data_IF_795641800121
#
_entry.id   IF_795641800121
#
_cell.length_a   1.000
_cell.length_b   1.000
_cell.length_c   1.000
_cell.angle_alpha   90.00
_cell.angle_beta   90.00
_cell.angle_gamma   90.00
#
_symmetry.space_group_name_H-M   'P 1'
#
loop_
_entity.id
_entity.type
_entity.pdbx_description
1 polymer ?
#
# COMPACT_ATOMS: atom_id res chain seq x y z
N UNK A 1 -4.58 9.19 -36.14
CA UNK A 1 -6.10 9.91 -35.90
C UNK A 1 -6.28 9.31 -34.67
N UNK A 2 -6.16 9.99 -33.36
CA UNK A 2 -6.18 9.31 -31.77
C UNK A 2 -7.73 10.24 -30.68
N UNK A 3 -7.44 9.67 -29.79
CA UNK A 3 -8.18 11.15 -28.60
C UNK A 3 -7.49 11.88 -27.82
N UNK A 4 -7.13 13.34 -28.18
CA UNK A 4 -6.02 13.80 -27.62
C UNK A 4 -6.34 14.32 -26.19
N UNK A 5 -7.42 14.28 -25.83
CA UNK A 5 -8.11 14.67 -24.63
C UNK A 5 -8.28 13.58 -23.58
N UNK A 6 -7.76 12.33 -24.22
CA UNK A 6 -7.87 10.99 -23.38
C UNK A 6 -6.89 11.29 -22.12
N UNK A 7 -7.35 11.85 -21.09
CA UNK A 7 -6.48 11.67 -19.51
C UNK A 7 -7.12 10.49 -19.00
N UNK A 8 -7.82 10.03 -18.88
CA UNK A 8 -8.03 8.79 -17.73
C UNK A 8 -9.00 7.44 -18.29
N UNK A 9 -7.82 6.50 -18.17
CA UNK A 9 -8.23 4.65 -18.16
C UNK A 9 -8.61 4.64 -17.28
N UNK A 10 -8.90 3.68 -17.67
CA UNK A 10 -9.49 2.17 -16.48
C UNK A 10 -9.84 1.32 -17.14
N UNK A 11 -8.81 0.05 -17.91
CA UNK A 11 -8.98 -0.95 -18.46
C UNK A 11 -8.71 -2.21 -17.81
N UNK A 12 -9.73 -3.46 -18.38
CA UNK A 12 -9.33 -4.88 -18.04
C UNK A 12 -9.01 -5.41 -19.15
N UNK A 13 -8.00 -5.93 -19.54
CA UNK A 13 -7.77 -7.27 -20.07
C UNK A 13 -6.84 -8.11 -19.53
N UNK A 14 -6.64 -9.44 -20.61
CA UNK A 14 -5.59 -10.74 -20.77
C UNK A 14 -4.43 -10.85 -21.06
N UNK A 15 -3.99 -9.66 -21.33
CA UNK A 15 -2.58 -9.25 -22.03
C UNK A 15 -2.49 -7.94 -22.35
N UNK A 16 -1.32 -7.62 -22.26
CA UNK A 16 -0.58 -6.33 -22.36
C UNK A 16 0.87 -6.93 -22.66
N UNK A 17 1.49 -5.56 -23.58
CA UNK A 17 3.35 -5.66 -23.36
C UNK A 17 3.82 -3.98 -23.11
N UNK A 18 5.11 -4.38 -23.11
CA UNK A 18 5.87 -3.07 -22.72
C UNK A 18 5.76 -2.06 -24.27
N UNK A 19 5.75 -2.36 -24.92
CA UNK A 19 5.62 -1.95 -26.43
C UNK A 19 4.62 -1.34 -26.59
N UNK A 20 3.26 -2.11 -26.06
CA UNK A 20 2.10 -0.99 -26.27
C UNK A 20 1.98 0.01 -24.94
N UNK A 21 2.19 -0.52 -23.81
CA UNK A 21 2.67 0.85 -22.69
C UNK A 21 3.49 1.85 -22.67
N UNK A 22 4.42 1.88 -23.58
CA UNK A 22 5.65 2.75 -24.08
C UNK A 22 4.74 3.37 -25.38
N UNK A 23 4.08 2.94 -26.21
CA UNK A 23 3.05 3.87 -26.81
C UNK A 23 2.16 4.56 -26.42
N UNK A 24 1.41 3.98 -25.70
CA UNK A 24 0.33 4.72 -24.34
C UNK A 24 1.17 6.04 -24.14
N UNK A 25 1.91 5.95 -23.59
CA UNK A 25 2.18 6.96 -22.74
C UNK A 25 3.78 7.95 -23.52
N UNK A 26 3.66 7.53 -24.82
CA UNK A 26 4.54 8.48 -25.38
C UNK A 26 3.04 9.27 -26.42
N UNK A 27 1.93 8.72 -26.80
CA UNK A 27 1.27 9.02 -27.04
C UNK A 27 0.31 10.18 -26.46
N UNK A 28 0.42 9.87 -25.13
CA UNK A 28 -0.72 9.97 -23.88
C UNK A 28 0.24 11.21 -23.01
N UNK A 29 1.16 11.65 -22.82
CA UNK A 29 1.67 12.61 -22.19
C UNK A 29 0.71 13.10 -21.32
N UNK A 30 -0.29 13.75 -21.24
CA UNK A 30 -1.33 14.55 -21.07
C UNK A 30 -2.04 13.25 -19.85
N UNK A 31 -1.97 12.40 -19.45
CA UNK A 31 -2.60 11.36 -18.83
C UNK A 31 -2.19 11.95 -17.22
N UNK A 32 -3.69 11.75 -17.22
CA UNK A 32 -3.50 12.09 -15.20
C UNK A 32 -4.13 10.83 -14.32
N UNK A 33 -4.78 9.77 -15.29
CA UNK A 33 -4.95 8.83 -14.67
C UNK A 33 -4.85 7.65 -15.14
N UNK A 34 -4.32 6.20 -15.01
CA UNK A 34 -3.77 5.51 -15.76
C UNK A 34 -3.95 4.24 -14.70
N UNK A 35 -5.40 2.95 -15.23
CA UNK A 35 -5.76 1.74 -14.09
C UNK A 35 -5.57 1.19 -14.87
N UNK A 36 -4.77 -0.06 -15.00
CA UNK A 36 -4.46 -1.27 -15.98
C UNK A 36 -5.09 -2.46 -15.16
N UNK A 37 -5.86 -2.87 -15.53
CA UNK A 37 -5.99 -4.40 -14.70
C UNK A 37 -5.69 -5.79 -15.34
N UNK A 38 -4.97 -6.42 -15.51
CA UNK A 38 -4.62 -7.53 -16.21
C UNK A 38 -5.24 -8.81 -15.19
N UNK A 39 -5.98 -9.08 -15.91
CA UNK A 39 -7.28 -10.35 -15.26
C UNK A 39 -6.42 -11.74 -14.02
N UNK A 40 -5.34 -12.01 -14.82
CA UNK A 40 -4.25 -12.80 -14.31
C UNK A 40 -3.15 -12.62 -13.91
N UNK A 41 -3.19 -12.83 -12.51
CA UNK A 41 -1.53 -12.19 -11.51
C UNK A 41 -0.45 -12.63 -12.13
N UNK A 42 0.27 -11.56 -11.78
CA UNK A 42 1.68 -12.12 -12.59
C UNK A 42 2.10 -12.32 -13.80
N UNK A 43 0.83 -11.98 -15.01
CA UNK A 43 1.29 -11.77 -16.60
C UNK A 43 2.39 -10.95 -16.87
N UNK A 44 3.28 -11.67 -17.11
CA UNK A 44 4.14 -11.36 -18.32
C UNK A 44 3.99 -10.33 -19.22
N UNK A 45 4.67 -9.88 -20.10
CA UNK A 45 4.49 -8.91 -20.98
C UNK A 45 4.19 -10.29 -22.06
N UNK A 46 3.05 -10.84 -22.67
CA UNK A 46 2.86 -11.66 -23.79
C UNK A 46 3.53 -12.26 -24.87
N UNK A 47 3.98 -11.20 -25.35
CA UNK A 47 5.67 -11.19 -26.43
C UNK A 47 6.95 -11.93 -26.35
N UNK A 48 7.46 -10.85 -25.01
CA UNK A 48 8.87 -10.81 -24.66
C UNK A 48 8.99 -12.16 -23.86
N UNK A 49 7.80 -12.38 -22.92
CA UNK A 49 7.76 -12.91 -21.14
C UNK A 49 8.33 -12.03 -19.73
N UNK A 50 8.39 -10.92 -20.50
CA UNK A 50 9.44 -9.90 -19.40
C UNK A 50 8.58 -9.33 -18.37
N UNK A 51 8.87 -9.13 -17.58
CA UNK A 51 8.41 -8.18 -16.54
C UNK A 51 7.88 -6.88 -17.04
N UNK A 52 6.29 -6.49 -17.00
CA UNK A 52 6.20 -5.06 -17.35
C UNK A 52 6.68 -3.66 -16.63
N UNK A 53 7.90 -4.04 -16.38
CA UNK A 53 8.64 -3.12 -15.46
C UNK A 53 9.21 -1.32 -16.26
N UNK A 54 9.18 -1.85 -17.59
CA UNK A 54 9.68 -1.11 -18.50
C UNK A 54 8.60 -0.01 -19.22
N UNK A 55 7.49 -1.07 -19.62
CA UNK A 55 6.37 -0.48 -19.79
C UNK A 55 5.37 0.62 -19.07
N UNK A 56 5.31 0.19 -17.63
CA UNK A 56 5.49 0.89 -16.61
C UNK A 56 6.37 2.41 -16.27
N UNK A 57 6.82 2.11 -16.33
CA UNK A 57 8.69 2.92 -16.25
C UNK A 57 7.89 3.99 -17.34
N UNK A 58 7.90 3.83 -18.41
CA UNK A 58 6.94 4.73 -19.69
C UNK A 58 6.29 5.45 -19.57
N UNK A 59 5.31 4.95 -18.55
CA UNK A 59 4.24 5.69 -18.08
C UNK A 59 4.51 6.67 -17.35
N UNK A 60 5.09 6.28 -16.08
CA UNK A 60 5.40 7.21 -15.33
C UNK A 60 6.45 8.54 -15.51
N UNK A 61 7.24 8.37 -16.47
CA UNK A 61 8.90 8.78 -17.54
C UNK A 61 7.86 9.58 -18.26
N UNK A 62 6.53 9.68 -18.86
CA UNK A 62 6.11 10.50 -19.85
C UNK A 62 4.71 10.92 -19.39
N UNK A 63 4.11 10.76 -18.82
CA UNK A 63 2.91 11.41 -17.92
C UNK A 63 3.67 11.80 -16.90
N UNK A 64 3.60 13.03 -16.71
CA UNK A 64 4.26 14.08 -15.53
C UNK A 64 3.18 14.20 -14.92
N UNK A 65 2.13 14.50 -15.50
CA UNK A 65 0.79 15.08 -14.96
C UNK A 65 -0.19 13.62 -13.78
N UNK A 66 0.39 12.49 -13.92
CA UNK A 66 -0.18 11.20 -13.63
C UNK A 66 -0.52 11.37 -11.91
N UNK A 67 -1.83 11.34 -11.51
CA UNK A 67 -2.18 11.45 -10.18
C UNK A 67 -2.47 9.89 -9.82
N UNK A 68 -3.34 9.22 -10.24
CA UNK A 68 -3.61 7.52 -10.06
C UNK A 68 -2.80 6.80 -11.02
N UNK A 69 -2.51 6.12 -10.45
CA UNK A 69 -2.02 4.69 -10.99
C UNK A 69 -2.70 3.47 -10.78
N UNK A 70 -2.71 2.16 -11.30
CA UNK A 70 -2.95 1.16 -10.70
C UNK A 70 -2.27 0.35 -11.52
N UNK A 71 -1.28 -0.73 -11.09
CA UNK A 71 -0.71 -1.70 -11.45
C UNK A 71 -0.86 -2.96 -11.49
N UNK A 72 -0.48 -3.83 -12.21
CA UNK A 72 -1.00 -5.45 -12.42
C UNK A 72 0.01 -5.86 -13.44
N UNK A 73 0.33 -7.12 -13.75
CA UNK A 73 1.06 -8.14 -14.57
C UNK A 73 2.74 -8.32 -13.85
N UNK A 74 3.00 -9.11 -14.41
CA UNK A 74 4.28 -9.38 -13.51
C UNK A 74 5.45 -8.43 -13.44
N UNK A 75 5.61 -7.75 -12.30
CA UNK A 75 6.14 -6.76 -11.64
C UNK A 75 7.73 -6.99 -10.64
N UNK A 76 9.03 -6.61 -10.95
CA UNK A 76 9.48 -6.60 -9.97
C UNK A 76 10.24 -4.78 -9.41
N UNK A 77 10.96 -5.12 -8.42
CA UNK A 77 11.44 -3.99 -7.76
C UNK A 77 11.38 -3.02 -8.38
N UNK A 78 12.19 -3.36 -9.80
CA UNK A 78 12.56 -1.83 -10.73
C UNK A 78 11.54 -1.14 -11.02
N UNK A 79 9.82 -1.79 -11.16
CA UNK A 79 9.00 -0.73 -11.66
C UNK A 79 8.43 0.43 -10.73
N UNK A 80 9.01 -0.07 -9.26
CA UNK A 80 9.27 1.18 -7.96
C UNK A 80 9.72 2.26 -7.93
N UNK A 81 11.26 1.56 -8.61
CA UNK A 81 12.64 2.27 -8.46
C UNK A 81 11.84 3.63 -9.89
N UNK A 82 11.35 3.78 -10.82
CA UNK A 82 11.21 4.23 -11.63
C UNK A 82 9.51 5.26 -11.21
N UNK A 83 8.51 4.07 -10.19
CA UNK A 83 8.08 5.30 -9.69
C UNK A 83 8.78 6.10 -8.82
N UNK A 84 9.03 6.13 -7.99
CA UNK A 84 9.76 6.67 -6.81
C UNK A 84 10.76 7.85 -7.62
N UNK A 85 11.39 7.90 -9.15
CA UNK A 85 12.56 8.55 -9.36
C UNK A 85 10.82 9.59 -10.46
N UNK A 86 10.51 9.10 -11.54
CA UNK A 86 9.32 9.75 -12.05
C UNK A 86 8.03 10.45 -11.50
N UNK A 87 7.24 9.32 -11.00
CA UNK A 87 6.16 10.02 -10.10
C UNK A 87 5.82 10.97 -9.60
N UNK A 88 6.25 12.03 -9.62
CA UNK A 88 6.14 13.08 -8.41
C UNK A 88 5.19 13.76 -7.84
N UNK A 89 4.12 13.91 -9.07
CA UNK A 89 2.19 14.10 -8.61
C UNK A 89 1.80 12.84 -8.62
N UNK A 90 2.56 11.66 -8.54
CA UNK A 90 1.44 11.00 -8.07
C UNK A 90 0.86 10.70 -6.71
N UNK A 91 -0.33 10.88 -6.47
CA UNK A 91 -1.62 11.00 -5.41
C UNK A 91 -2.09 9.52 -5.03
N UNK A 92 -1.95 8.91 -5.69
CA UNK A 92 -2.86 7.77 -5.30
C UNK A 92 -2.13 6.40 -5.91
N UNK A 93 -1.60 5.48 -6.01
CA UNK A 93 -0.67 4.24 -5.82
C UNK A 93 -1.74 2.92 -5.58
N UNK A 94 -2.32 2.17 -6.34
CA UNK A 94 -2.87 0.60 -5.75
C UNK A 94 -1.81 -0.62 -6.77
N UNK A 95 -1.54 -1.21 -6.27
CA UNK A 95 -0.76 -2.60 -6.84
C UNK A 95 -1.44 -3.97 -6.08
N UNK A 96 -1.22 -4.76 -6.95
CA UNK A 96 -1.39 -6.32 -6.37
C UNK A 96 -0.45 -7.21 -7.01
N UNK A 97 0.22 -8.31 -6.51
CA UNK A 97 0.85 -9.28 -6.60
C UNK A 97 2.33 -8.99 -7.10
N UNK A 98 3.17 -7.78 -6.81
CA UNK A 98 3.97 -6.79 -7.66
C UNK A 98 5.21 -6.79 -6.84
N UNK A 99 6.71 -6.63 -6.80
CA UNK A 99 7.63 -6.60 -6.30
C UNK A 99 8.05 -7.89 -6.35
N UNK A 100 9.37 -7.62 -5.67
CA UNK A 100 10.42 -8.89 -4.71
C UNK A 100 11.06 -8.66 -3.73
N UNK A 101 11.27 -7.49 -3.09
CA UNK A 101 12.07 -6.93 -1.52
C UNK A 101 10.70 -5.89 -1.23
N UNK A 102 11.58 -5.56 -0.08
CA UNK A 102 10.69 -4.58 0.42
C UNK A 102 11.89 -2.90 -0.19
N UNK A 103 12.44 -3.18 -0.71
CA UNK A 103 13.23 -2.53 -1.71
C UNK A 103 12.05 -1.54 -3.06
N UNK A 104 11.00 -2.16 -3.22
CA UNK A 104 9.76 -1.96 -4.01
C UNK A 104 9.13 -0.62 -2.99
N UNK A 105 8.68 -1.06 -2.05
CA UNK A 105 7.93 -0.41 -0.99
C UNK A 105 8.77 0.92 -0.64
N UNK A 106 10.13 0.96 -0.20
CA UNK A 106 10.88 1.80 0.14
C UNK A 106 10.74 2.62 -1.24
N UNK A 107 11.27 2.28 -2.54
CA UNK A 107 11.32 3.41 -3.60
C UNK A 107 10.02 4.31 -3.30
N UNK A 108 8.65 3.47 -3.89
CA UNK A 108 7.59 4.72 -3.44
C UNK A 108 7.28 5.80 -2.11
N UNK A 109 7.85 5.01 -0.96
CA UNK A 109 7.18 5.61 0.21
C UNK A 109 8.79 7.32 0.26
N UNK A 110 9.70 7.13 -0.41
CA UNK A 110 10.79 7.65 -0.18
C UNK A 110 10.94 8.69 -1.29
N UNK A 111 10.22 7.95 -3.15
CA UNK A 111 10.34 8.87 -4.19
C UNK A 111 9.38 9.47 -3.94
N UNK A 112 8.14 9.22 -4.02
CA UNK A 112 6.78 9.39 -4.01
C UNK A 112 6.22 11.07 -3.52
N UNK A 113 6.59 11.80 -4.25
CA UNK A 113 6.15 13.21 -2.80
C UNK A 113 4.43 13.71 -2.68
N UNK A 114 4.47 13.53 -4.05
CA UNK A 114 2.74 14.19 -3.71
C UNK A 114 2.03 12.62 -3.51
N UNK A 115 2.22 12.09 -2.76
CA UNK A 115 1.24 10.60 -2.58
C UNK A 115 0.33 10.82 -1.13
N UNK A 116 -0.69 10.73 -1.02
CA UNK A 116 -1.72 10.33 -0.30
C UNK A 116 -2.23 9.11 -0.19
N UNK A 117 -2.78 8.48 -0.88
CA UNK A 117 -3.13 7.04 -0.58
C UNK A 117 -2.33 5.90 -1.28
N UNK A 118 -2.05 5.27 -0.57
CA UNK A 118 -0.89 3.60 -1.04
C UNK A 118 -2.01 2.21 -0.43
N UNK A 119 -2.37 1.61 -1.48
CA UNK A 119 -3.16 0.45 -1.36
C UNK A 119 -2.13 -0.53 -1.93
N UNK A 120 -1.37 -1.65 -1.01
CA UNK A 120 -0.98 -2.61 -1.28
C UNK A 120 -1.81 -4.16 -0.86
N UNK A 121 -1.78 -5.06 -1.90
CA UNK A 121 -1.96 -6.68 -1.40
C UNK A 121 -1.56 -7.41 -2.07
N UNK A 122 -0.98 -8.71 -1.31
CA UNK A 122 0.01 -9.60 -2.10
C UNK A 122 1.17 -9.64 -2.15
N UNK A 123 2.10 -8.67 -1.58
CA UNK A 123 3.02 -8.13 -1.96
C UNK A 123 4.06 -8.54 -1.00
N UNK A 124 5.28 -9.01 -1.26
CA UNK A 124 6.05 -9.18 -0.34
C UNK A 124 6.99 -8.13 -0.15
N UNK A 125 6.10 -7.42 0.76
CA UNK A 125 6.59 -5.74 1.47
C UNK A 125 6.14 -5.72 3.30
N UNK A 126 7.10 -5.82 3.93
CA UNK A 126 7.28 -5.97 5.08
C UNK A 126 7.66 -4.67 6.38
N UNK A 127 8.23 -5.27 7.20
CA UNK A 127 8.86 -4.55 8.68
C UNK A 127 9.82 -2.86 8.50
N UNK A 128 10.61 -3.69 7.50
CA UNK A 128 12.03 -2.68 6.92
C UNK A 128 11.49 -1.57 5.90
N UNK A 129 10.73 -1.56 5.17
CA UNK A 129 10.36 -0.55 4.06
C UNK A 129 9.34 0.61 5.01
N UNK A 130 8.27 -0.05 5.76
CA UNK A 130 7.48 0.74 6.59
C UNK A 130 8.13 1.55 7.82
N UNK A 131 8.59 0.75 8.17
CA UNK A 131 9.26 1.66 9.48
C UNK A 131 11.07 2.79 8.98
N UNK A 132 11.92 2.08 8.25
CA UNK A 132 12.56 3.50 7.21
C UNK A 132 11.83 4.34 7.02
N UNK A 133 10.30 4.42 6.30
CA UNK A 133 10.02 5.96 6.03
C UNK A 133 8.69 6.23 6.51
N UNK A 134 8.98 5.67 8.38
CA UNK A 134 7.52 6.22 8.57
C UNK A 134 7.10 7.78 8.78
N UNK A 135 7.83 8.47 8.77
CA UNK A 135 7.80 9.80 8.65
C UNK A 135 7.02 9.92 7.42
N UNK A 136 6.93 9.45 6.58
CA UNK A 136 6.20 9.66 4.90
C UNK A 136 4.41 9.44 5.37
N UNK A 137 4.21 8.91 6.48
CA UNK A 137 3.15 8.21 6.53
C UNK A 137 2.07 9.70 7.17
N UNK A 138 2.56 10.43 7.92
CA UNK A 138 2.07 11.48 8.82
C UNK A 138 1.73 12.81 7.36
N UNK A 139 2.27 12.47 5.90
CA UNK A 139 2.07 13.31 5.36
C UNK A 139 1.07 12.90 3.94
N UNK A 140 0.48 11.38 4.29
CA UNK A 140 -0.38 10.86 3.75
C UNK A 140 -1.99 10.44 4.07
N UNK A 141 -3.15 10.00 3.64
CA UNK A 141 -4.28 10.35 4.02
C UNK A 141 -4.19 9.07 4.70
N UNK A 142 -3.65 7.91 3.99
CA UNK A 142 -3.74 6.36 4.36
C UNK A 142 -2.87 5.49 3.80
N UNK A 143 -2.40 4.56 4.08
CA UNK A 143 -1.79 3.12 3.45
C UNK A 143 -2.68 1.74 3.98
N UNK A 144 -2.80 1.00 2.83
CA UNK A 144 -3.17 0.01 3.08
C UNK A 144 -2.69 -1.00 2.35
N UNK A 145 -2.20 -2.22 3.81
CA UNK A 145 -1.71 -3.45 3.38
C UNK A 145 -2.45 -4.48 3.78
N UNK A 146 -2.66 -5.12 2.89
CA UNK A 146 -3.39 -7.15 3.12
C UNK A 146 -2.69 -8.23 2.43
N UNK A 147 -2.58 -9.34 3.06
CA UNK A 147 -1.58 -10.12 2.75
C UNK A 147 -0.33 -9.66 2.41
N UNK A 148 0.31 -9.06 2.95
CA UNK A 148 2.12 -8.71 3.47
C UNK A 148 2.89 -9.21 4.20
N UNK A 149 3.74 -8.99 4.17
CA UNK A 149 4.87 -9.62 5.35
C UNK A 149 5.22 -8.39 6.39
N UNK A 150 4.26 -7.65 6.95
CA UNK A 150 4.06 -6.56 7.94
C UNK A 150 3.89 -7.63 8.98
N UNK A 151 4.71 -7.83 10.18
CA UNK A 151 4.78 -8.04 11.40
C UNK A 151 3.86 -7.26 12.51
N UNK A 152 3.37 -7.92 13.09
CA UNK A 152 2.64 -7.39 14.78
C UNK A 152 3.91 -6.62 15.44
N UNK A 153 4.96 -6.91 15.62
CA UNK A 153 6.00 -6.46 16.31
C UNK A 153 5.82 -5.09 15.20
N UNK A 154 6.23 -5.04 14.38
CA UNK A 154 6.50 -3.09 13.49
C UNK A 154 5.37 -2.46 13.22
N UNK A 155 3.68 -2.89 13.51
CA UNK A 155 2.59 -2.70 13.80
C UNK A 155 2.76 -1.50 15.26
N UNK A 156 3.34 -2.45 16.64
CA UNK A 156 3.30 -1.83 17.78
C UNK A 156 4.72 -0.45 17.57
N UNK A 157 5.90 -0.83 17.13
CA UNK A 157 7.19 0.47 16.93
C UNK A 157 6.64 1.45 16.27
N UNK A 158 5.73 1.25 15.16
CA UNK A 158 5.43 2.25 14.54
C UNK A 158 4.17 2.90 15.11
N UNK A 159 3.42 2.64 15.94
CA UNK A 159 2.10 3.01 16.87
C UNK A 159 3.17 4.09 17.93
N UNK A 160 3.96 3.36 18.36
CA UNK A 160 4.98 3.94 19.44
C UNK A 160 5.70 5.02 19.19
N UNK A 161 6.14 5.10 17.85
CA UNK A 161 6.67 6.18 16.90
C UNK A 161 5.83 7.15 16.49
N UNK A 162 5.12 7.31 16.21
CA UNK A 162 3.94 8.02 15.41
C UNK A 162 2.50 7.96 15.96
N UNK A 163 2.22 8.73 17.20
CA UNK A 163 1.30 9.02 18.34
C UNK A 163 -0.25 9.50 17.34
N UNK A 164 0.75 9.97 16.33
CA UNK A 164 -0.31 11.01 15.59
C UNK A 164 -1.40 9.83 14.41
N UNK A 165 -0.73 8.93 14.37
CA UNK A 165 -1.60 7.86 13.19
C UNK A 165 -1.98 6.25 14.30
N UNK A 166 -3.52 6.42 13.90
CA UNK A 166 -4.14 4.79 14.20
C UNK A 166 -3.32 4.27 13.22
N UNK A 167 -2.77 3.15 13.87
CA UNK A 167 -2.32 1.64 13.13
C UNK A 167 -2.95 0.62 14.02
N UNK A 168 -4.24 0.43 12.50
CA UNK A 168 -5.08 -0.65 12.51
C UNK A 168 -4.94 -2.25 12.22
N UNK A 169 -4.62 -3.00 13.24
CA UNK A 169 -4.14 -4.21 12.88
C UNK A 169 -5.79 -4.79 12.78
N UNK A 170 -5.99 -5.46 11.06
CA UNK A 170 -7.11 -5.90 11.15
C UNK A 170 -7.05 -7.85 10.87
N UNK A 171 -7.72 -8.37 11.49
CA UNK A 171 -6.99 -9.82 11.62
C UNK A 171 -7.89 -10.86 11.89
N UNK A 172 -8.81 -11.60 11.10
CA UNK A 172 -9.95 -12.54 11.76
C UNK A 172 -9.89 -13.80 12.61
N UNK A 173 -8.12 -13.83 12.49
CA UNK A 173 -7.35 -15.45 13.38
C UNK A 173 -7.48 -14.76 14.53
N UNK A 174 -8.10 -13.77 15.10
CA UNK A 174 -8.32 -13.60 16.81
C UNK A 174 -6.87 -12.67 17.06
N UNK A 175 -7.02 -12.44 18.47
CA UNK A 175 -5.97 -11.25 19.03
C UNK A 175 -4.40 -11.69 18.50
N UNK A 176 -3.92 -10.40 17.87
CA UNK A 176 -2.98 -10.41 17.32
C UNK A 176 -1.73 -10.87 18.30
N UNK A 177 -1.66 -10.48 19.85
CA UNK A 177 -0.80 -11.44 20.82
C UNK A 177 -0.94 -12.81 21.13
N UNK A 178 -1.62 -13.28 20.56
CA UNK A 178 -2.11 -15.19 20.67
C UNK A 178 -0.90 -15.70 19.65
N UNK A 179 -0.57 -14.80 18.79
CA UNK A 179 1.12 -15.12 17.58
C UNK A 179 2.33 -14.64 17.99
N UNK A 180 3.63 -15.15 17.93
CA UNK A 180 4.38 -14.28 17.68
C UNK A 180 4.60 -13.22 16.98
N UNK A 181 5.24 -12.17 17.68
CA UNK A 181 5.35 -10.76 17.06
C UNK A 181 5.98 -10.74 15.78
N UNK A 182 6.77 -11.73 15.41
CA UNK A 182 7.04 -11.74 13.84
C UNK A 182 6.03 -12.17 13.28
N UNK A 183 5.02 -12.60 13.33
CA UNK A 183 3.96 -13.17 12.37
C UNK A 183 3.26 -12.30 11.82
N UNK A 184 3.06 -12.22 10.35
CA UNK A 184 2.60 -11.68 9.65
C UNK A 184 0.78 -10.83 10.08
N UNK A 185 0.15 -9.90 10.14
CA UNK A 185 -0.69 -9.37 10.23
C UNK A 185 -1.79 -9.64 8.97
N UNK A 186 -3.11 -9.73 8.88
CA UNK A 186 -3.49 -10.45 7.68
C UNK A 186 -4.31 -8.89 6.85
N UNK A 187 -4.30 -7.94 8.20
CA UNK A 187 -4.43 -6.60 7.21
C UNK A 187 -3.58 -5.49 8.07
N UNK A 188 -3.80 -4.74 7.38
CA UNK A 188 -3.12 -2.97 8.10
C UNK A 188 -3.54 -2.03 7.32
N UNK A 189 -4.57 -0.80 7.89
CA UNK A 189 -4.51 0.01 8.15
C UNK A 189 -3.83 1.27 8.55
N UNK A 190 -3.57 1.94 7.90
CA UNK A 190 -2.50 3.21 9.07
C UNK A 190 -3.33 4.54 8.23
N UNK A 191 -3.68 5.82 9.04
CA UNK A 191 -3.97 6.64 8.84
C UNK A 191 -3.94 8.00 10.00
N UNK A 192 -3.60 8.76 9.43
CA UNK A 192 -3.39 9.74 9.91
C UNK A 192 -4.44 10.55 10.74
N UNK A 193 -4.48 10.82 11.84
CA UNK A 193 -5.86 11.85 13.00
C UNK A 193 -5.29 12.66 13.62
N UNK A 194 -6.32 13.84 13.77
CA UNK A 194 -6.36 14.72 14.71
C UNK A 194 -7.51 14.63 15.68
N UNK A 195 -8.07 13.46 16.08
CA UNK A 195 -9.26 13.02 16.41
C UNK A 195 -9.14 11.73 17.19
N UNK A 196 -7.74 11.02 17.36
CA UNK A 196 -7.54 10.32 17.82
C UNK A 196 -8.24 8.91 17.76
N UNK A 197 -8.21 8.23 18.13
CA UNK A 197 -8.88 6.56 18.22
C UNK A 197 -10.64 6.43 18.00
N UNK A 198 -10.77 5.72 16.87
CA UNK A 198 -12.14 5.54 16.92
C UNK A 198 -12.71 4.61 17.63
N UNK A 199 -14.24 4.75 18.22
CA UNK A 199 -14.89 4.50 19.60
C UNK A 199 -15.70 2.79 18.79
N UNK A 200 -15.67 2.96 17.56
CA UNK A 200 -16.98 1.85 16.72
C UNK A 200 -15.73 0.43 16.00
N UNK A 201 -14.63 0.48 17.05
CA UNK A 201 -13.89 -1.04 16.57
C UNK A 201 -14.79 -2.76 16.34
N UNK A 202 -14.98 -2.91 15.77
CA UNK A 202 -15.22 -4.54 15.70
C UNK A 202 -14.28 -5.40 16.21
N UNK A 203 -14.52 -6.64 16.95
CA UNK A 203 -13.81 -7.61 17.33
C UNK A 203 -13.07 -8.00 16.63
N UNK A 204 -12.70 -8.00 15.48
CA UNK A 204 -11.25 -8.31 14.76
C UNK A 204 -10.38 -7.11 14.34
N UNK A 205 -10.76 -6.15 14.98
CA UNK A 205 -9.77 -4.72 14.80
C UNK A 205 -9.36 -4.15 15.98
N UNK A 206 -7.52 -4.07 16.23
CA UNK A 206 -6.80 -3.43 16.88
C UNK A 206 -6.34 -2.42 16.64
N UNK A 207 -6.98 -1.19 16.88
CA UNK A 207 -5.89 -0.17 17.23
C UNK A 207 -4.94 -0.43 18.38
N UNK A 208 -3.78 -0.23 17.32
CA UNK A 208 -2.42 -0.80 18.22
C UNK A 208 -1.92 0.93 18.85
N UNK A 209 -1.37 1.31 20.03
CA UNK A 209 -1.24 1.98 20.88
C UNK A 209 -0.35 1.81 21.77
N UNK A 210 0.32 2.56 22.62
CA UNK A 210 1.67 2.68 23.33
C UNK A 210 1.33 2.19 25.08
N UNK A 211 -0.03 2.20 25.08
CA UNK A 211 -0.56 1.77 26.70
C UNK A 211 -0.59 0.26 26.95
N UNK A 212 -0.84 -0.80 25.61
CA UNK A 212 -1.45 -1.97 25.83
C UNK A 212 -0.41 -2.89 27.29
N UNK A 213 0.20 -2.27 27.97
CA UNK A 213 0.87 -2.92 28.62
C UNK A 213 0.32 -3.14 30.21
N UNK A 214 -0.93 -1.89 30.15
CA UNK A 214 -1.64 -1.37 31.36
C UNK A 214 -3.25 -1.88 31.28
N UNK A 215 -3.39 -2.53 30.65
CA UNK A 215 -4.77 -2.83 30.55
C UNK A 215 -5.27 -4.51 30.73
N UNK A 216 -4.20 -5.17 31.59
CA UNK A 216 -4.76 -6.08 31.75
C UNK A 216 -4.80 -5.54 33.57
N UNK A 217 -5.78 -6.30 34.03
CA UNK A 217 -6.89 -5.86 35.27
C UNK A 217 -7.58 -5.08 35.30
N UNK A 218 -8.95 -5.41 34.67
CA UNK A 218 -10.11 -4.74 35.26
C UNK A 218 -10.74 -5.20 34.76
N UNK A 219 -11.03 -6.53 34.48
CA UNK A 219 -12.06 -7.66 34.48
C UNK A 219 -12.13 -9.03 36.32
N UNK A 220 -12.51 -8.09 37.11
CA UNK A 220 -12.81 -9.15 38.47
C UNK A 220 -13.24 -8.08 39.66
N UNK A 221 -14.48 -8.48 39.99
CA UNK A 221 -15.75 -8.40 40.97
C UNK A 221 -16.82 -6.91 41.32
N UNK A 222 -18.34 -7.47 40.47
CA UNK A 222 -18.99 -6.83 40.75
C UNK A 222 -19.48 -8.31 41.97
N UNK A 223 -19.30 -8.51 43.14
CA UNK A 223 -19.57 -8.86 43.87
C UNK A 223 -21.22 -8.77 44.93
N UNK A 224 -22.32 -9.19 44.35
CA UNK A 224 -23.70 -8.65 45.21
C UNK A 224 -23.33 -8.40 46.81
N UNK A 225 -23.84 -7.90 47.53
CA UNK A 225 -24.14 -7.59 48.81
C UNK A 225 -25.43 -7.02 49.33
N UNK A 226 -26.83 -7.74 48.70
CA UNK A 226 -27.86 -7.15 49.53
C UNK A 226 -28.22 -7.51 50.31
N UNK A 227 -28.41 -7.27 51.98
CA UNK A 227 -28.90 -8.44 52.87
C UNK A 227 -29.57 -6.73 53.57
#
# INVERSE_FOLDING_TARGET
MGCPKLQSVLYFCRQMTNEALVIIARNRPNMIRFRLCIIEPRTPDYVTLEPLDAGFGAIVQHCKELRRLSLSGLLTDRVFEYIGVHAKKLEMLSLAFAGDSDLGLHYVLSGCESLRKLEIRDCPFGDEALLANAAKLETMRSLWMSNCSVSFEACKLLAQKLPGLNVEVIDERGHPDTRPESCPVEKLYIYRTVSGRRFDTPGFVWIIDEDAALTQYSNGNCSLASS
#
